data_IF_051791662131
#
_entry.id   IF_051791662131
#
_cell.length_a   1.000
_cell.length_b   1.000
_cell.length_c   1.000
_cell.angle_alpha   90.00
_cell.angle_beta   90.00
_cell.angle_gamma   90.00
#
_symmetry.space_group_name_H-M   'P 1'
#
loop_
_entity.id
_entity.type
_entity.pdbx_description
1 polymer ?
#
# COMPACT_ATOMS: atom_id res chain seq x y z
N UNK A 1 9.85 -45.49 21.09
CA UNK A 1 10.16 -44.25 21.89
C UNK A 1 9.91 -42.54 20.94
N UNK A 2 8.98 -43.03 20.59
CA UNK A 2 8.13 -41.65 19.47
C UNK A 2 6.81 -40.74 20.27
N UNK A 3 6.37 -41.53 21.25
CA UNK A 3 4.64 -41.48 21.86
C UNK A 3 4.61 -40.29 22.58
N UNK A 4 5.45 -40.11 23.51
CA UNK A 4 5.88 -39.28 24.44
C UNK A 4 6.05 -37.71 24.71
N UNK A 5 6.14 -37.68 23.46
CA UNK A 5 6.34 -36.07 23.27
C UNK A 5 5.29 -34.74 22.84
N UNK A 6 4.25 -35.79 22.22
CA UNK A 6 3.14 -34.89 21.64
C UNK A 6 1.79 -34.81 23.04
N UNK A 7 2.17 -34.70 24.14
CA UNK A 7 1.51 -34.68 25.30
C UNK A 7 1.85 -33.47 26.09
N UNK A 8 2.77 -32.61 25.73
CA UNK A 8 3.15 -31.84 26.71
C UNK A 8 3.25 -30.45 26.71
N UNK A 9 3.37 -30.18 25.07
CA UNK A 9 2.86 -28.78 24.62
C UNK A 9 1.81 -29.14 23.80
N UNK A 10 0.78 -28.44 25.13
CA UNK A 10 -0.92 -28.27 25.01
C UNK A 10 -1.29 -26.71 24.47
N UNK A 11 -2.72 -26.14 24.29
CA UNK A 11 -2.56 -25.21 23.45
C UNK A 11 -2.67 -23.83 25.13
N UNK A 12 -2.50 -24.05 26.35
CA UNK A 12 -1.96 -23.68 27.14
C UNK A 12 -0.97 -22.94 27.10
N UNK A 13 -0.46 -23.84 26.82
CA UNK A 13 1.61 -24.06 27.48
C UNK A 13 1.68 -22.87 26.31
N UNK A 14 1.83 -23.20 24.99
CA UNK A 14 1.66 -22.27 23.75
C UNK A 14 1.12 -20.74 23.93
N UNK A 15 -0.03 -20.52 24.57
CA UNK A 15 -0.63 -19.36 25.13
C UNK A 15 0.39 -18.55 25.73
N UNK A 16 0.42 -19.01 27.25
CA UNK A 16 1.37 -18.77 27.91
C UNK A 16 2.24 -18.08 27.12
N UNK A 17 3.62 -19.28 26.61
CA UNK A 17 4.75 -19.01 26.05
C UNK A 17 4.26 -17.57 24.96
N UNK A 18 3.31 -17.40 24.45
CA UNK A 18 3.01 -16.84 23.49
C UNK A 18 3.01 -14.97 24.20
N UNK A 19 2.35 -15.06 25.29
CA UNK A 19 1.95 -14.29 26.41
C UNK A 19 3.35 -13.55 26.89
N UNK A 20 4.65 -14.56 27.15
CA UNK A 20 5.71 -14.24 27.48
C UNK A 20 6.50 -13.68 26.22
N UNK A 21 6.18 -13.72 25.54
CA UNK A 21 6.66 -13.75 23.69
C UNK A 21 6.38 -11.95 23.27
N UNK A 22 5.20 -12.01 24.11
CA UNK A 22 4.49 -10.71 23.84
C UNK A 22 4.83 -9.39 24.41
N UNK A 23 5.12 -9.48 25.96
CA UNK A 23 5.38 -9.17 26.94
C UNK A 23 6.90 -8.08 26.85
N UNK A 24 7.95 -9.44 26.36
CA UNK A 24 9.23 -9.17 26.64
C UNK A 24 9.67 -8.31 24.92
N UNK A 25 8.86 -8.71 24.46
CA UNK A 25 9.20 -8.22 22.97
C UNK A 25 8.16 -6.67 22.63
N UNK A 26 7.00 -6.89 22.57
CA UNK A 26 6.32 -5.51 22.88
C UNK A 26 6.27 -4.49 23.51
N UNK A 27 5.83 -4.98 24.84
CA UNK A 27 5.57 -4.09 25.73
C UNK A 27 7.02 -4.23 26.71
N UNK A 28 8.25 -4.09 26.06
CA UNK A 28 9.50 -4.08 26.96
C UNK A 28 9.33 -2.66 27.47
N UNK A 29 9.17 -1.48 27.62
CA UNK A 29 9.18 -0.35 27.91
C UNK A 29 8.24 -0.32 28.80
N UNK A 30 7.00 -0.90 29.21
CA UNK A 30 6.31 -1.13 30.61
C UNK A 30 7.16 -2.50 31.62
N UNK A 31 8.09 -2.97 31.37
CA UNK A 31 8.52 -3.95 32.29
C UNK A 31 7.99 -4.38 33.71
N UNK A 32 8.22 -3.01 33.95
CA UNK A 32 7.85 -3.07 35.49
C UNK A 32 6.24 -3.42 36.22
N UNK A 33 5.26 -3.17 35.45
CA UNK A 33 4.06 -2.97 35.23
C UNK A 33 3.55 -4.71 35.17
N UNK A 34 4.47 -5.66 34.74
CA UNK A 34 3.79 -7.08 34.65
C UNK A 34 5.32 -8.31 34.95
N UNK A 35 6.54 -7.67 35.15
CA UNK A 35 7.88 -8.40 35.20
C UNK A 35 7.07 -9.91 36.91
N UNK A 36 6.38 -9.24 37.26
CA UNK A 36 6.05 -10.37 38.23
C UNK A 36 5.14 -11.89 37.80
N UNK A 37 4.31 -11.20 37.18
CA UNK A 37 3.59 -12.28 36.07
C UNK A 37 4.09 -12.73 35.30
N UNK A 38 5.24 -11.99 34.75
CA UNK A 38 6.54 -12.98 33.35
C UNK A 38 7.16 -13.93 34.63
N UNK A 39 7.54 -13.46 35.79
CA UNK A 39 8.22 -14.60 36.10
C UNK A 39 7.43 -15.64 36.77
N UNK A 40 6.26 -15.70 37.09
CA UNK A 40 4.92 -16.79 37.11
C UNK A 40 4.97 -17.49 35.65
N UNK A 41 4.74 -16.95 35.02
CA UNK A 41 4.42 -17.40 33.62
C UNK A 41 5.64 -18.00 33.28
N UNK A 42 7.01 -17.82 32.76
CA UNK A 42 8.12 -18.36 32.94
C UNK A 42 8.31 -19.69 34.07
N UNK A 43 7.79 -19.74 35.11
CA UNK A 43 8.18 -20.84 35.55
C UNK A 43 7.34 -22.01 35.58
N UNK A 44 6.02 -21.60 35.45
CA UNK A 44 5.41 -22.49 34.87
C UNK A 44 5.66 -23.20 34.02
N UNK A 45 6.03 -22.44 32.60
CA UNK A 45 6.44 -23.05 31.37
C UNK A 45 7.44 -24.10 31.74
N UNK A 46 8.80 -23.30 32.18
CA UNK A 46 9.75 -24.51 32.91
C UNK A 46 9.00 -25.99 33.72
N UNK A 47 8.15 -25.67 34.65
CA UNK A 47 7.20 -26.81 35.06
C UNK A 47 6.72 -27.76 34.51
N UNK A 48 5.85 -27.53 33.09
CA UNK A 48 5.47 -28.27 32.51
C UNK A 48 6.08 -28.86 31.25
N UNK A 49 7.16 -28.04 30.76
CA UNK A 49 8.16 -28.59 29.59
C UNK A 49 9.17 -29.65 30.12
N UNK A 50 9.64 -29.02 31.20
CA UNK A 50 11.24 -29.72 31.68
C UNK A 50 12.04 -29.98 30.82
N UNK A 51 12.42 -29.40 29.66
CA UNK A 51 13.04 -29.22 28.53
C UNK A 51 13.39 -27.65 28.40
N UNK A 52 14.55 -27.10 29.28
CA UNK A 52 14.84 -25.94 28.78
C UNK A 52 15.39 -25.79 27.33
N UNK A 53 15.93 -26.49 26.19
CA UNK A 53 16.04 -26.15 25.08
C UNK A 53 14.83 -26.12 23.86
N UNK A 54 13.91 -26.90 24.46
CA UNK A 54 12.52 -26.75 23.58
C UNK A 54 11.70 -25.76 24.23
N UNK A 55 11.66 -25.00 25.56
CA UNK A 55 11.08 -23.58 26.05
C UNK A 55 12.09 -22.78 25.66
N UNK A 56 13.04 -22.76 25.15
CA UNK A 56 13.70 -21.43 24.64
C UNK A 56 13.75 -21.32 23.19
N UNK A 57 13.28 -22.79 22.17
CA UNK A 57 12.83 -23.07 21.07
C UNK A 57 11.44 -22.31 20.75
N UNK A 58 10.24 -22.79 21.56
CA UNK A 58 9.08 -22.33 21.57
C UNK A 58 8.78 -20.65 21.91
N UNK A 59 9.55 -20.32 23.29
CA UNK A 59 9.84 -18.64 23.17
C UNK A 59 9.83 -18.24 21.97
N UNK A 60 11.69 -18.71 21.23
CA UNK A 60 11.61 -18.01 20.33
C UNK A 60 10.80 -17.79 19.12
N UNK A 61 10.18 -18.58 18.60
CA UNK A 61 9.48 -19.05 17.72
C UNK A 61 7.85 -18.16 17.94
N UNK A 62 7.67 -18.02 18.93
CA UNK A 62 6.44 -17.12 19.84
C UNK A 62 6.83 -15.53 19.84
N UNK A 63 7.91 -15.65 20.01
CA UNK A 63 8.85 -13.74 19.88
C UNK A 63 8.97 -13.64 18.16
N UNK A 64 9.12 -14.08 17.55
CA UNK A 64 9.07 -14.46 16.04
C UNK A 64 8.17 -14.24 15.10
N UNK A 65 6.97 -14.78 15.63
CA UNK A 65 5.78 -14.73 14.85
C UNK A 65 5.07 -13.73 15.48
N UNK A 66 4.90 -13.14 16.77
CA UNK A 66 4.83 -11.92 17.45
C UNK A 66 5.08 -10.36 16.70
N UNK A 67 6.83 -10.36 16.24
CA UNK A 67 7.31 -9.18 15.93
C UNK A 67 7.05 -9.13 14.10
N UNK A 68 6.52 -10.85 13.95
CA UNK A 68 6.03 -10.89 12.07
C UNK A 68 4.71 -10.09 12.00
N UNK A 69 3.90 -10.85 13.19
CA UNK A 69 2.41 -10.35 13.24
C UNK A 69 2.09 -8.69 13.15
N UNK A 70 2.98 -7.93 14.21
CA UNK A 70 2.91 -6.57 14.67
C UNK A 70 3.59 -5.93 13.69
N UNK A 71 4.22 -6.49 13.24
CA UNK A 71 5.25 -5.31 11.78
C UNK A 71 4.38 -5.16 10.41
N UNK A 72 3.70 -6.44 10.27
CA UNK A 72 2.89 -6.46 9.50
C UNK A 72 1.06 -5.68 9.75
N UNK A 73 1.07 -5.66 10.84
CA UNK A 73 -0.23 -4.68 11.28
C UNK A 73 0.21 -3.84 11.31
N UNK A 74 1.69 -2.81 11.46
CA UNK A 74 2.17 -1.83 11.37
C UNK A 74 2.20 -1.18 9.95
N UNK A 75 2.82 -1.98 8.95
CA UNK A 75 2.67 -1.69 7.68
C UNK A 75 1.33 -1.85 7.40
N UNK A 76 0.30 -2.62 7.57
CA UNK A 76 -1.05 -2.37 6.82
C UNK A 76 -1.84 -0.94 7.25
N UNK A 77 -1.37 -0.45 8.79
CA UNK A 77 -1.86 0.68 9.21
C UNK A 77 -1.41 2.21 8.53
N UNK A 78 0.22 1.74 7.91
CA UNK A 78 0.41 2.78 7.47
C UNK A 78 0.29 2.85 6.12
N UNK A 79 0.02 1.61 4.99
CA UNK A 79 -0.43 1.84 3.97
C UNK A 79 -1.70 2.09 3.94
N UNK A 80 -2.36 1.74 4.87
CA UNK A 80 -4.15 2.87 4.56
C UNK A 80 -4.00 3.94 4.92
N UNK A 81 -3.45 4.59 5.59
CA UNK A 81 -3.18 6.47 6.07
C UNK A 81 -2.75 6.78 5.05
N UNK A 82 -1.33 6.12 4.10
CA UNK A 82 -1.21 6.59 2.90
C UNK A 82 -2.06 6.79 1.98
N UNK A 83 -2.84 5.62 1.66
CA UNK A 83 -3.84 5.66 0.70
C UNK A 83 -5.00 6.78 1.18
N UNK A 84 -5.32 7.21 2.05
CA UNK A 84 -6.18 7.98 2.57
C UNK A 84 -5.65 9.67 2.67
N UNK A 85 -4.69 9.68 2.80
CA UNK A 85 -4.00 10.89 2.45
C UNK A 85 -3.74 11.44 1.72
N UNK A 86 -3.67 10.42 0.44
CA UNK A 86 -3.12 10.41 -0.55
C UNK A 86 -4.71 10.79 -1.75
N UNK A 87 -5.64 9.85 -0.98
CA UNK A 87 -7.01 10.62 -1.79
C UNK A 87 -7.25 12.27 -1.74
N UNK A 88 -7.19 12.17 -0.16
CA UNK A 88 -7.37 13.41 0.36
C UNK A 88 -7.00 14.92 -0.54
N UNK A 89 -5.75 14.25 -0.65
CA UNK A 89 -4.68 15.10 -1.38
C UNK A 89 -4.97 15.66 -2.66
N UNK A 90 -5.75 14.32 -3.57
CA UNK A 90 -5.85 14.72 -4.61
C UNK A 90 -6.93 15.61 -4.88
N UNK A 91 -8.26 14.85 -3.93
CA UNK A 91 -9.49 15.64 -4.22
C UNK A 91 -9.78 17.11 -3.82
N UNK A 92 -8.74 17.19 -2.75
CA UNK A 92 -8.57 19.28 -2.37
C UNK A 92 -8.59 19.84 -3.19
N UNK A 93 -7.68 19.11 -4.69
CA UNK A 93 -7.01 19.82 -5.58
C UNK A 93 -7.63 19.99 -7.01
N UNK A 94 -8.96 18.65 -6.90
CA UNK A 94 -9.90 18.11 -8.30
C UNK A 94 -10.29 20.16 -8.20
N UNK A 95 -10.52 19.93 -9.31
CA UNK A 95 -11.12 21.59 -9.87
C UNK A 95 -12.75 20.69 -11.23
N UNK A 96 -13.59 21.85 -11.43
CA UNK A 96 -14.69 21.47 -12.48
C UNK A 96 -13.78 21.31 -13.26
N UNK A 97 -12.71 22.33 -13.80
CA UNK A 97 -11.83 22.05 -15.23
C UNK A 97 -11.18 20.90 -15.53
N UNK A 98 -10.84 20.22 -14.35
CA UNK A 98 -10.09 18.83 -14.22
C UNK A 98 -10.94 17.78 -14.31
N UNK A 99 -12.16 17.64 -13.86
CA UNK A 99 -13.28 16.96 -14.22
C UNK A 99 -14.38 17.12 -15.90
N UNK A 100 -13.98 18.63 -16.40
CA UNK A 100 -14.52 18.68 -17.69
C UNK A 100 -13.05 18.19 -19.08
N UNK A 101 -11.87 18.25 -18.48
CA UNK A 101 -10.95 18.08 -19.28
C UNK A 101 -11.05 16.34 -19.46
N UNK A 102 -11.40 15.81 -18.13
CA UNK A 102 -11.29 14.30 -18.94
C UNK A 102 -12.19 13.74 -19.32
N UNK A 103 -13.74 14.47 -19.16
CA UNK A 103 -14.70 14.23 -20.04
C UNK A 103 -15.18 14.21 -21.84
N UNK A 104 -13.81 15.60 -22.11
CA UNK A 104 -13.88 15.90 -22.72
C UNK A 104 -12.69 14.92 -24.17
N UNK A 105 -12.34 13.98 -23.64
CA UNK A 105 -11.41 12.85 -24.23
C UNK A 105 -12.17 12.01 -24.44
N UNK A 106 -14.02 12.39 -24.20
CA UNK A 106 -14.59 10.74 -25.15
C UNK A 106 -15.12 11.08 -26.28
N UNK A 107 -14.77 9.76 -27.15
CA UNK A 107 -14.75 9.62 -28.39
C UNK A 107 -16.27 9.46 -28.52
N UNK A 108 -16.51 9.45 -30.26
CA UNK A 108 -17.71 9.36 -30.60
C UNK A 108 -18.71 7.80 -30.20
N UNK A 109 -17.83 6.70 -29.96
CA UNK A 109 -18.24 5.74 -29.45
C UNK A 109 -18.44 5.38 -28.04
N UNK A 110 -18.31 6.97 -27.42
CA UNK A 110 -18.47 6.61 -25.88
C UNK A 110 -17.47 6.28 -24.80
N UNK A 111 -16.16 5.61 -25.85
CA UNK A 111 -14.72 5.50 -24.84
C UNK A 111 -14.07 6.68 -24.39
N UNK A 112 -13.46 6.44 -23.47
CA UNK A 112 -12.71 7.55 -22.91
C UNK A 112 -10.93 7.41 -23.12
N UNK A 113 -10.15 8.53 -23.39
CA UNK A 113 -8.90 7.93 -23.27
C UNK A 113 -8.22 8.28 -21.84
N UNK A 114 -6.96 8.00 -21.38
CA UNK A 114 -6.42 8.78 -20.07
C UNK A 114 -6.39 10.38 -20.64
N UNK A 115 -6.77 11.01 -20.10
CA UNK A 115 -6.29 12.96 -19.85
C UNK A 115 -4.98 12.82 -19.08
N UNK A 116 -4.68 14.31 -19.10
CA UNK A 116 -3.40 14.63 -18.94
C UNK A 116 -3.35 14.94 -17.03
N UNK A 117 -4.62 15.00 -16.92
CA UNK A 117 -4.76 15.30 -15.49
C UNK A 117 -4.97 13.22 -14.76
N UNK A 118 -5.42 12.70 -15.22
CA UNK A 118 -5.42 11.19 -15.17
C UNK A 118 -3.50 10.43 -15.00
N UNK A 119 -3.25 10.76 -15.97
CA UNK A 119 -1.89 10.77 -16.75
C UNK A 119 -0.60 11.44 -15.43
N UNK A 120 -0.67 12.61 -15.00
CA UNK A 120 -0.06 13.28 -14.05
C UNK A 120 0.23 12.44 -12.45
N UNK A 121 -1.65 12.23 -12.31
CA UNK A 121 -1.87 11.70 -11.31
C UNK A 121 -1.65 10.83 -10.77
N UNK A 122 -1.88 9.53 -11.67
CA UNK A 122 -1.68 8.12 -11.70
C UNK A 122 -0.13 7.59 -11.93
N UNK A 123 0.57 8.79 -12.77
CA UNK A 123 1.32 8.37 -13.28
C UNK A 123 1.73 7.32 -14.67
N UNK A 124 0.51 7.06 -15.18
CA UNK A 124 0.67 6.08 -16.22
C UNK A 124 0.73 6.85 -17.29
N UNK A 125 0.71 6.30 -18.72
CA UNK A 125 0.81 6.96 -19.77
C UNK A 125 -0.28 5.70 -20.37
N UNK A 126 -0.54 6.56 -21.69
CA UNK A 126 -1.62 6.21 -22.35
C UNK A 126 -0.77 5.21 -23.26
N UNK A 127 0.14 4.52 -23.06
CA UNK A 127 0.76 3.96 -23.95
C UNK A 127 1.46 2.49 -22.64
N UNK A 128 1.58 2.81 -21.71
CA UNK A 128 1.88 1.78 -20.44
C UNK A 128 0.72 1.14 -19.91
N UNK A 129 -0.42 1.78 -20.56
CA UNK A 129 -2.04 1.01 -19.91
C UNK A 129 -1.55 -0.63 -19.59
N UNK A 130 -1.72 -1.03 -20.30
CA UNK A 130 -1.65 -2.43 -20.81
C UNK A 130 -0.75 -3.25 -19.94
N UNK A 131 0.72 -2.97 -19.99
CA UNK A 131 1.67 -3.72 -19.01
C UNK A 131 1.61 -2.95 -17.50
N UNK A 132 0.99 -2.22 -16.92
CA UNK A 132 0.55 -1.42 -16.28
C UNK A 132 -0.73 -2.71 -15.19
N UNK A 133 -1.80 -2.71 -16.10
CA UNK A 133 -2.75 -3.41 -15.68
C UNK A 133 -3.10 -5.00 -15.30
N UNK A 134 -1.79 -5.51 -16.69
CA UNK A 134 -1.68 -6.81 -16.55
C UNK A 134 -1.05 -7.28 -15.17
N UNK A 135 -0.90 -6.58 -14.26
CA UNK A 135 -0.19 -7.20 -12.78
C UNK A 135 -1.97 -6.80 -11.88
N UNK A 136 -2.20 -6.87 -12.59
CA UNK A 136 -4.33 -6.39 -12.03
C UNK A 136 -5.29 -7.58 -12.70
N UNK A 137 -5.03 -7.84 -13.70
CA UNK A 137 -5.61 -8.76 -14.09
C UNK A 137 -5.91 -10.14 -13.45
N UNK A 138 -5.93 -10.74 -12.09
CA UNK A 138 -5.72 -12.14 -11.86
C UNK A 138 -6.75 -12.94 -12.60
N UNK A 139 -7.74 -13.20 -13.07
CA UNK A 139 -8.71 -14.07 -13.53
C UNK A 139 -8.26 -14.10 -15.07
N UNK A 140 -8.39 -15.37 -15.72
CA UNK A 140 -8.46 -15.74 -16.95
C UNK A 140 -9.50 -14.71 -18.06
N UNK A 141 -10.56 -14.70 -17.48
CA UNK A 141 -11.31 -13.64 -18.22
C UNK A 141 -11.15 -12.42 -18.57
N UNK A 142 -10.95 -11.84 -17.40
CA UNK A 142 -9.85 -10.49 -17.40
C UNK A 142 -8.69 -10.20 -18.52
N UNK A 143 -7.38 -11.07 -18.05
CA UNK A 143 -6.56 -11.33 -19.05
C UNK A 143 -6.79 -11.07 -20.60
N UNK A 144 -8.12 -12.15 -20.67
CA UNK A 144 -8.35 -11.84 -22.38
C UNK A 144 -9.12 -10.56 -22.80
N UNK A 145 -9.16 -9.29 -21.97
CA UNK A 145 -9.22 -8.17 -22.11
C UNK A 145 -8.25 -6.87 -22.22
N UNK A 146 -7.84 -7.47 -23.76
CA UNK A 146 -6.78 -6.97 -24.16
C UNK A 146 -6.88 -5.82 -25.14
N UNK A 147 -7.78 -5.33 -25.34
CA UNK A 147 -8.60 -3.85 -25.96
C UNK A 147 -8.17 -2.85 -24.99
N UNK A 148 -7.03 -1.84 -25.15
CA UNK A 148 -6.63 -1.10 -24.39
C UNK A 148 -7.57 0.47 -23.96
N UNK A 149 -8.42 0.65 -25.13
CA UNK A 149 -9.78 1.32 -25.23
C UNK A 149 -10.41 0.98 -24.13
N UNK A 150 -10.60 -0.13 -23.89
CA UNK A 150 -12.09 -0.49 -22.57
C UNK A 150 -10.95 -0.39 -21.01
N UNK A 151 -9.85 -0.46 -21.28
CA UNK A 151 -9.20 -0.35 -19.83
C UNK A 151 -8.95 1.38 -19.46
N UNK A 152 -8.54 1.80 -20.26
CA UNK A 152 -8.66 3.82 -20.32
C UNK A 152 -9.90 3.95 -20.20
N UNK A 153 -10.83 3.38 -20.42
CA UNK A 153 -12.62 4.13 -20.15
C UNK A 153 -12.44 3.55 -18.66
N UNK A 154 -12.60 2.12 -18.15
CA UNK A 154 -12.81 2.19 -16.66
C UNK A 154 -12.18 2.25 -16.01
N UNK A 155 -10.78 3.25 -16.48
CA UNK A 155 -9.64 3.87 -15.21
C UNK A 155 -10.11 5.12 -15.05
N UNK A 156 -10.31 5.61 -16.37
CA UNK A 156 -11.38 7.07 -16.33
C UNK A 156 -12.33 7.09 -15.63
N UNK A 157 -13.18 6.03 -15.41
CA UNK A 157 -14.78 6.18 -14.68
C UNK A 157 -13.96 6.12 -13.25
N UNK A 158 -13.46 4.98 -12.72
CA UNK A 158 -12.70 5.13 -11.84
C UNK A 158 -12.03 6.17 -11.13
N UNK A 159 -11.51 7.02 -11.44
CA UNK A 159 -11.14 8.17 -11.66
C UNK A 159 -12.05 9.31 -11.25
N UNK A 160 -12.54 9.51 -12.04
CA UNK A 160 -13.38 10.47 -12.17
C UNK A 160 -14.82 9.97 -10.67
N UNK A 161 -15.01 9.28 -10.29
CA UNK A 161 -15.78 8.43 -9.13
C UNK A 161 -14.68 8.50 -7.71
N UNK A 162 -13.11 8.59 -7.90
CA UNK A 162 -12.65 8.59 -6.58
C UNK A 162 -12.19 9.73 -6.23
N UNK A 163 -12.24 10.68 -7.26
CA UNK A 163 -11.40 11.75 -6.94
C UNK A 163 -12.86 13.13 -7.79
N UNK A 164 -13.42 13.21 -8.14
CA UNK A 164 -14.15 14.11 -9.21
C UNK A 164 -15.27 14.48 -8.34
N UNK A 165 -15.47 13.68 -7.22
CA UNK A 165 -17.02 13.27 -6.70
C UNK A 165 -17.89 14.72 -6.40
N UNK A 166 -16.93 15.76 -6.26
CA UNK A 166 -17.64 16.99 -5.61
C UNK A 166 -18.16 17.74 -6.89
N UNK A 167 -18.03 17.57 -8.12
CA UNK A 167 -18.28 17.95 -9.30
C UNK A 167 -18.85 17.02 -10.03
N UNK A 168 -20.26 15.77 -9.43
CA UNK A 168 -20.59 14.65 -10.08
C UNK A 168 -21.79 14.92 -11.70
N UNK A 169 -22.02 16.25 -11.22
CA UNK A 169 -23.04 16.83 -12.32
C UNK A 169 -22.38 17.28 -13.70
N UNK A 170 -21.06 17.51 -13.32
CA UNK A 170 -20.36 17.71 -14.55
C UNK A 170 -20.34 16.80 -15.40
N UNK A 171 -19.73 15.72 -14.85
CA UNK A 171 -19.40 13.90 -15.85
C UNK A 171 -20.47 12.97 -15.84
N UNK A 172 -21.41 13.15 -15.15
CA UNK A 172 -22.47 12.13 -14.90
C UNK A 172 -22.81 11.53 -16.48
N UNK A 173 -23.41 12.28 -17.81
CA UNK A 173 -23.57 11.75 -18.42
C UNK A 173 -22.87 11.18 -19.16
N UNK A 174 -21.62 11.80 -19.63
CA UNK A 174 -20.32 11.23 -20.41
C UNK A 174 -19.86 9.91 -19.37
N UNK A 175 -20.34 9.63 -18.01
CA UNK A 175 -19.65 8.55 -17.46
C UNK A 175 -20.76 7.46 -17.99
N UNK A 176 -22.52 7.98 -18.15
CA UNK A 176 -23.07 6.83 -18.64
C UNK A 176 -22.76 6.47 -20.02
N UNK A 177 -22.82 7.28 -20.80
CA UNK A 177 -22.53 7.07 -22.07
C UNK A 177 -20.89 6.10 -22.04
N UNK A 178 -20.13 5.87 -21.47
CA UNK A 178 -18.72 5.36 -21.19
C UNK A 178 -19.11 3.87 -20.88
N UNK A 179 -20.21 3.65 -19.51
CA UNK A 179 -20.89 2.53 -19.05
C UNK A 179 -21.38 1.76 -20.12
N UNK A 180 -22.23 2.39 -20.93
CA UNK A 180 -22.96 1.44 -21.91
C UNK A 180 -21.87 1.41 -23.07
N UNK A 181 -21.13 2.04 -23.00
CA UNK A 181 -19.85 1.69 -23.87
C UNK A 181 -19.41 0.04 -23.45
N UNK A 182 -18.95 0.20 -21.92
CA UNK A 182 -18.08 -1.21 -21.75
C UNK A 182 -19.16 -2.02 -21.47
N UNK A 183 -20.69 -2.08 -21.02
CA UNK A 183 -21.81 -3.37 -21.57
C UNK A 183 -21.39 -3.42 -22.58
N UNK A 184 -21.65 -2.74 -23.97
CA UNK A 184 -21.29 -3.24 -24.96
C UNK A 184 -20.46 -4.23 -25.32
N UNK A 185 -19.23 -3.59 -25.22
CA UNK A 185 -18.04 -4.52 -25.21
C UNK A 185 -17.48 -5.36 -24.73
N UNK A 186 -17.83 -5.33 -23.68
CA UNK A 186 -17.24 -6.70 -22.59
C UNK A 186 -18.48 -7.76 -22.65
N UNK A 187 -19.90 -7.60 -22.89
CA UNK A 187 -21.33 -8.38 -22.65
C UNK A 187 -21.19 -9.22 -21.67
N UNK A 188 -20.68 -9.37 -20.52
CA UNK A 188 -20.31 -9.93 -19.59
C UNK A 188 -20.26 -9.38 -17.93
N UNK A 189 -21.73 -8.99 -17.59
CA UNK A 189 -21.42 -8.18 -16.47
C UNK A 189 -20.63 -8.68 -15.42
N UNK A 190 -19.99 -9.88 -15.57
CA UNK A 190 -19.24 -10.58 -14.40
C UNK A 190 -17.96 -9.95 -14.62
N UNK A 191 -17.58 -10.05 -16.13
CA UNK A 191 -15.87 -9.43 -16.34
C UNK A 191 -16.36 -8.28 -16.54
N UNK A 192 -17.03 -7.38 -16.35
CA UNK A 192 -17.16 -6.19 -16.92
C UNK A 192 -16.80 -5.50 -14.77
N UNK A 193 -17.73 -6.33 -13.71
CA UNK A 193 -17.16 -5.99 -12.53
C UNK A 193 -15.82 -6.14 -12.27
N UNK A 194 -15.13 -6.99 -12.54
CA UNK A 194 -13.80 -7.46 -12.65
C UNK A 194 -12.86 -6.29 -13.00
N UNK A 195 -13.24 -6.08 -13.90
CA UNK A 195 -12.77 -5.24 -14.90
C UNK A 195 -12.31 -3.84 -13.95
N UNK A 196 -14.01 -3.07 -13.10
CA UNK A 196 -13.89 -1.70 -13.12
C UNK A 196 -13.36 -1.99 -11.47
N UNK A 197 -13.46 -3.32 -10.66
CA UNK A 197 -12.59 -3.61 -9.73
C UNK A 197 -10.94 -3.32 -9.95
N UNK A 198 -11.00 -4.01 -10.73
CA UNK A 198 -9.25 -4.00 -11.24
C UNK A 198 -8.93 -2.55 -11.22
N UNK A 199 -9.58 -1.83 -12.07
CA UNK A 199 -9.55 -0.52 -12.60
C UNK A 199 -9.03 0.73 -11.39
N UNK A 200 -10.18 0.65 -10.61
CA UNK A 200 -10.26 1.26 -9.21
C UNK A 200 -8.73 0.73 -8.32
N UNK A 201 -8.35 -0.79 -8.00
CA UNK A 201 -7.82 -0.77 -7.46
C UNK A 201 -5.98 0.18 -8.31
N UNK A 202 -6.38 -0.36 -9.70
CA UNK A 202 -4.92 0.70 -10.15
C UNK A 202 -4.98 2.09 -10.25
N UNK A 203 -5.82 2.48 -9.82
CA UNK A 203 -6.61 4.13 -10.02
C UNK A 203 -5.76 4.32 -8.33
N UNK A 204 -6.19 3.45 -7.39
CA UNK A 204 -5.93 4.57 -6.17
C UNK A 204 -4.69 3.62 -5.69
N UNK A 205 -3.93 2.71 -6.15
CA UNK A 205 -2.46 2.51 -5.71
C UNK A 205 -1.48 3.25 -6.51
N UNK A 206 -2.13 3.44 -7.82
CA UNK A 206 -1.09 4.51 -9.06
C UNK A 206 -0.65 5.57 -8.44
N UNK A 207 -2.10 6.07 -8.34
CA UNK A 207 -2.22 7.53 -7.24
C UNK A 207 -1.41 7.93 -6.27
N UNK A 208 -1.57 6.42 -5.55
CA UNK A 208 -1.07 7.00 -3.88
C UNK A 208 0.76 7.08 -4.32
N UNK A 209 1.26 6.05 -4.88
CA UNK A 209 2.50 5.63 -5.28
C UNK A 209 3.28 6.99 -5.60
N UNK A 210 2.43 7.61 -6.57
CA UNK A 210 3.41 8.96 -7.74
C UNK A 210 2.96 10.42 -6.31
N UNK A 211 1.54 10.40 -5.38
CA UNK A 211 1.67 11.02 -4.60
C UNK A 211 2.32 10.86 -3.54
N UNK A 212 2.92 9.50 -2.67
CA UNK A 212 4.19 10.01 -1.87
C UNK A 212 5.75 9.81 -2.75
N UNK A 213 5.80 9.53 -4.05
CA UNK A 213 7.20 9.89 -4.32
C UNK A 213 7.29 11.07 -4.59
N UNK A 214 6.40 12.50 -5.22
CA UNK A 214 6.45 13.39 -5.18
C UNK A 214 6.34 14.43 -3.54
N UNK A 215 6.25 13.47 -2.86
CA UNK A 215 6.53 13.56 -0.76
C UNK A 215 7.76 13.73 -0.97
N UNK A 216 8.22 12.45 -0.78
CA UNK A 216 9.36 11.97 -1.08
C UNK A 216 10.31 13.10 -2.15
N UNK A 217 9.97 13.37 -2.65
CA UNK A 217 11.24 14.11 -3.78
C UNK A 217 11.25 15.52 -3.30
N UNK A 218 10.06 16.13 -2.94
CA UNK A 218 10.05 17.24 -2.33
C UNK A 218 11.20 17.49 -0.91
N UNK A 219 10.82 16.63 -0.01
CA UNK A 219 11.04 16.57 1.04
C UNK A 219 12.88 16.41 1.09
N UNK A 220 13.14 15.82 0.08
CA UNK A 220 14.73 15.71 -0.47
C UNK A 220 15.52 16.89 -0.88
N UNK A 221 14.57 17.53 -1.62
CA UNK A 221 14.81 19.09 -1.87
C UNK A 221 15.29 19.79 -1.15
N UNK A 222 14.25 19.97 -0.43
CA UNK A 222 14.50 20.94 0.83
C UNK A 222 15.27 20.75 2.03
N UNK A 223 15.65 19.36 2.19
CA UNK A 223 16.91 18.84 3.26
C UNK A 223 18.29 19.23 2.18
N UNK A 224 18.30 18.97 1.15
CA UNK A 224 19.17 19.59 0.15
C UNK A 224 19.70 21.04 0.36
N UNK A 225 18.66 21.78 0.28
CA UNK A 225 18.92 23.22 0.02
C UNK A 225 19.11 23.95 1.95
N UNK A 226 18.72 23.09 2.65
CA UNK A 226 18.95 23.46 4.04
C UNK A 226 20.62 23.16 4.44
N UNK A 227 21.39 22.07 3.61
CA UNK A 227 22.23 21.37 3.86
C UNK A 227 23.23 22.87 3.02
N UNK A 228 22.96 22.71 1.91
CA UNK A 228 23.68 23.91 0.89
C UNK A 228 23.62 25.40 1.94
N UNK A 229 22.77 25.84 2.08
CA UNK A 229 22.45 27.10 3.01
C UNK A 229 23.76 26.88 4.63
N UNK A 230 23.87 26.09 4.36
CA UNK A 230 24.71 25.49 5.65
C UNK A 230 26.11 25.89 5.93
N UNK A 231 26.67 25.18 4.25
CA UNK A 231 27.77 25.18 3.76
C UNK A 231 28.41 26.20 4.09
N UNK A 232 29.69 26.54 4.18
CA UNK A 232 30.19 27.52 4.36
C UNK A 232 31.81 27.76 3.64
N UNK A 233 32.51 28.71 3.18
CA UNK A 233 33.59 28.63 2.47
C UNK A 233 34.33 27.94 2.57
N UNK A 234 34.82 27.57 4.29
CA UNK A 234 35.56 27.38 5.18
C UNK A 234 35.34 25.70 5.24
N UNK A 235 34.44 25.26 5.36
CA UNK A 235 33.46 23.56 5.60
C UNK A 235 34.38 23.83 3.73
N UNK A 236 34.13 24.14 2.80
CA UNK A 236 34.34 23.62 1.59
C UNK A 236 36.15 23.99 1.00
N UNK A 237 36.94 24.80 1.86
CA UNK A 237 38.32 24.68 1.82
C UNK A 237 39.01 23.59 2.66
N UNK A 238 38.24 23.23 4.03
CA UNK A 238 38.64 21.81 4.42
C UNK A 238 38.15 20.81 3.54
N UNK A 239 37.12 20.14 2.81
CA UNK A 239 36.97 19.27 2.14
C UNK A 239 37.92 19.09 0.98
N UNK A 240 38.12 20.29 -0.06
CA UNK A 240 39.43 20.56 -0.73
C UNK A 240 40.33 19.66 -0.34
N UNK A 241 40.96 20.53 0.76
CA UNK A 241 42.38 20.22 1.42
C UNK A 241 42.99 18.62 1.77
N UNK A 242 41.49 17.48 2.19
CA UNK A 242 41.75 16.54 2.48
C UNK A 242 41.69 15.70 1.16
N UNK A 243 41.57 16.51 -0.18
CA UNK A 243 41.92 15.33 -1.41
C UNK A 243 43.33 15.03 -1.78
N UNK A 244 43.24 13.24 -1.39
CA UNK A 244 44.68 13.16 -2.37
C UNK A 244 45.05 13.60 -3.71
N UNK A 245 46.20 14.28 -3.73
CA UNK A 245 46.48 14.91 -5.19
C UNK A 245 46.94 13.44 -5.91
N UNK A 246 46.76 13.71 -6.85
CA UNK A 246 47.09 12.15 -8.14
C UNK A 246 47.94 12.36 -8.75
#
# INVERSE_FOLDING_TARGET
ERVKTASVVNSTVISTALTCSYLSTVASTHKETWKVEYERARKYLSEQIKDVKLEEEILKSCSKLIVEKSRTKVAYKQKKKEKRTALLHVQSKTTVEHAQSIISTQKGTGSLELSEVITKNCGISNESVLTTVQTYSTTESLKKVTNVDIWKTAISLNYLESYCTAHESTWKLQYKKARDYLSNQINDKKVEEELLEAAKKVVIHKTTTNVVRKQVKKEKRLALTKVQSKTTVSTVKECVSTQKQN
#
